data_IF_917712949696
#
_entry.id   IF_917712949696
#
_cell.length_a   1.000
_cell.length_b   1.000
_cell.length_c   1.000
_cell.angle_alpha   90.00
_cell.angle_beta   90.00
_cell.angle_gamma   90.00
#
_symmetry.space_group_name_H-M   'P 1'
#
loop_
_entity.id
_entity.type
_entity.pdbx_description
1 polymer ?
#
# COMPACT_ATOMS: atom_id res chain seq x y z
N UNK A 1 -18.41 -11.79 -8.21
CA UNK A 1 -17.31 -11.50 -6.89
C UNK A 1 -17.30 -10.14 -6.70
N UNK A 2 -16.88 -9.81 -5.43
CA UNK A 2 -16.58 -8.40 -4.87
C UNK A 2 -15.31 -8.15 -4.96
N UNK A 3 -14.51 -7.50 -5.75
CA UNK A 3 -13.34 -7.38 -5.43
C UNK A 3 -12.88 -6.31 -4.12
N UNK A 4 -11.51 -7.02 -3.73
CA UNK A 4 -11.16 -5.79 -2.17
C UNK A 4 -10.19 -5.34 -2.49
N UNK A 5 -10.57 -4.03 -2.60
CA UNK A 5 -8.98 -3.50 -3.24
C UNK A 5 -8.16 -2.70 -2.42
N UNK A 6 -6.94 -2.82 -2.31
CA UNK A 6 -6.07 -2.36 -1.40
C UNK A 6 -5.80 -1.18 -0.84
N UNK A 7 -5.65 -0.22 -0.19
CA UNK A 7 -5.51 0.98 0.37
C UNK A 7 -4.19 1.25 -0.28
N UNK A 8 -3.42 0.81 -0.85
CA UNK A 8 -2.43 0.84 -2.15
C UNK A 8 -1.94 -0.25 -2.29
N UNK A 9 -1.22 0.02 -3.81
CA UNK A 9 -0.73 -0.92 -4.58
C UNK A 9 0.36 -1.57 -4.24
N UNK A 10 0.66 -3.25 -3.90
CA UNK A 10 2.23 -4.07 -3.71
C UNK A 10 2.49 -4.40 -5.38
N UNK A 11 3.52 -3.80 -5.14
CA UNK A 11 4.66 -3.90 -6.51
C UNK A 11 5.80 -5.07 -6.36
N UNK A 12 5.29 -6.38 -6.53
CA UNK A 12 6.64 -7.62 -6.84
C UNK A 12 7.62 -7.64 -8.07
N UNK A 13 8.53 -8.16 -7.55
CA UNK A 13 9.56 -8.25 -8.69
C UNK A 13 10.12 -9.65 -8.87
N UNK A 14 9.80 -10.09 -9.65
CA UNK A 14 10.22 -11.20 -10.07
C UNK A 14 11.61 -11.31 -10.90
N UNK A 15 12.35 -12.04 -10.96
CA UNK A 15 13.37 -12.42 -11.93
C UNK A 15 13.00 -12.03 -13.38
N UNK A 16 12.35 -11.68 -14.00
CA UNK A 16 11.91 -11.38 -15.47
C UNK A 16 10.79 -10.11 -15.66
N UNK A 17 10.27 -10.07 -14.44
CA UNK A 17 8.67 -9.28 -14.73
C UNK A 17 8.91 -8.52 -13.36
N UNK A 18 7.52 -7.28 -13.34
CA UNK A 18 7.04 -6.84 -12.13
C UNK A 18 5.50 -6.76 -12.38
N UNK A 19 5.15 -7.14 -11.35
CA UNK A 19 3.56 -7.45 -11.23
C UNK A 19 3.03 -6.16 -9.80
N UNK A 20 2.57 -5.92 -10.39
CA UNK A 20 1.77 -4.60 -9.71
C UNK A 20 0.30 -5.35 -9.28
N UNK A 21 -0.14 -5.57 -8.08
CA UNK A 21 -1.33 -5.94 -7.15
C UNK A 21 -2.06 -4.91 -6.15
N UNK A 22 -3.53 -4.32 -6.99
CA UNK A 22 -4.05 -3.56 -6.32
C UNK A 22 -5.32 -3.73 -5.48
N UNK A 23 -5.38 -5.34 -5.90
CA UNK A 23 -6.19 -6.53 -5.06
C UNK A 23 -6.33 -7.66 -4.52
N UNK A 24 -7.54 -8.15 -3.75
CA UNK A 24 -7.27 -9.32 -3.20
C UNK A 24 -7.73 -10.41 -4.29
N UNK A 25 -8.28 -9.96 -5.35
CA UNK A 25 -7.77 -11.46 -6.13
C UNK A 25 -6.76 -11.03 -6.92
N UNK A 26 -6.30 -10.02 -7.33
CA UNK A 26 -5.13 -10.09 -8.28
C UNK A 26 -3.81 -10.65 -7.24
N UNK A 27 -3.96 -10.57 -6.22
CA UNK A 27 -3.53 -11.41 -5.16
C UNK A 27 -3.74 -12.73 -4.85
N UNK A 28 -4.33 -13.04 -4.76
CA UNK A 28 -4.65 -14.79 -5.04
C UNK A 28 -3.92 -15.19 -6.53
N UNK A 29 -4.26 -14.28 -7.57
CA UNK A 29 -3.62 -15.06 -8.96
C UNK A 29 -1.88 -14.99 -9.31
N UNK A 30 -1.66 -13.75 -8.38
CA UNK A 30 -0.07 -13.70 -8.16
C UNK A 30 0.42 -14.73 -7.34
N UNK A 31 0.24 -15.32 -6.32
CA UNK A 31 0.20 -16.23 -5.65
C UNK A 31 -0.05 -17.79 -5.64
N UNK A 32 -0.99 -17.62 -7.05
CA UNK A 32 -1.10 -19.22 -7.50
C UNK A 32 -0.36 -19.28 -8.69
N UNK A 33 -0.06 -18.28 -9.50
CA UNK A 33 0.65 -18.44 -11.01
C UNK A 33 2.18 -17.89 -10.92
N UNK A 34 2.34 -17.03 -9.91
CA UNK A 34 4.01 -16.15 -10.12
C UNK A 34 4.69 -16.51 -8.79
N UNK A 35 3.75 -17.11 -8.03
CA UNK A 35 4.71 -17.28 -6.64
C UNK A 35 5.87 -18.58 -6.41
N UNK A 36 7.07 -18.09 -6.50
CA UNK A 36 8.06 -19.28 -6.29
C UNK A 36 8.14 -20.21 -5.67
N UNK A 37 8.13 -21.52 -6.09
CA UNK A 37 8.06 -22.75 -4.80
C UNK A 37 8.69 -22.79 -3.85
N UNK A 38 9.83 -22.20 -3.42
CA UNK A 38 10.47 -22.22 -2.80
C UNK A 38 10.32 -21.00 -1.45
N UNK A 39 9.24 -20.27 -1.76
CA UNK A 39 8.93 -19.24 -0.91
C UNK A 39 7.40 -19.50 -0.90
N UNK A 40 6.54 -20.84 -0.91
CA UNK A 40 5.40 -21.63 -0.76
C UNK A 40 5.40 -21.59 0.43
N UNK A 41 5.97 -20.96 1.58
CA UNK A 41 5.59 -21.65 3.43
C UNK A 41 4.32 -20.87 4.01
N UNK A 42 4.47 -21.03 5.24
CA UNK A 42 3.34 -20.96 5.77
C UNK A 42 3.15 -19.40 5.99
N UNK A 43 3.96 -18.13 5.14
CA UNK A 43 3.84 -17.08 4.77
C UNK A 43 2.87 -17.13 3.85
N UNK A 44 3.21 -17.71 2.35
CA UNK A 44 2.10 -18.12 1.95
C UNK A 44 0.49 -18.06 1.64
N UNK A 45 0.43 -19.30 2.45
CA UNK A 45 -0.98 -20.29 2.92
C UNK A 45 -1.99 -18.93 3.40
N UNK A 46 -1.16 -17.90 4.62
CA UNK A 46 -1.70 -17.28 5.39
C UNK A 46 -2.22 -15.98 4.40
N UNK A 47 -1.10 -15.48 3.79
CA UNK A 47 -1.77 -14.61 2.92
C UNK A 47 -2.87 -14.61 1.73
N UNK A 48 -2.50 -16.38 1.07
CA UNK A 48 -3.87 -16.66 0.02
C UNK A 48 -5.30 -17.22 1.36
N UNK A 49 -5.15 -17.31 2.38
CA UNK A 49 -6.38 -17.30 3.55
C UNK A 49 -6.72 -15.91 3.57
N UNK A 50 -5.64 -15.05 3.96
CA UNK A 50 -6.42 -13.70 4.52
C UNK A 50 -6.73 -12.89 3.48
N UNK A 51 -6.23 -13.31 2.12
CA UNK A 51 -7.32 -12.11 1.16
C UNK A 51 -8.55 -12.99 0.49
N UNK A 52 -8.81 -14.45 1.13
CA UNK A 52 -10.24 -15.15 0.38
C UNK A 52 -11.01 -14.58 1.88
N UNK A 53 -10.48 -14.66 2.84
CA UNK A 53 -11.11 -14.02 4.56
C UNK A 53 -11.96 -12.15 3.96
N UNK A 54 -10.94 -11.72 3.05
CA UNK A 54 -11.32 -10.61 2.76
C UNK A 54 -12.66 -10.03 1.65
N UNK A 55 -12.31 -10.92 0.74
CA UNK A 55 -13.41 -10.98 -0.19
C UNK A 55 -14.62 -11.71 0.31
N UNK A 56 -14.57 -12.71 1.27
CA UNK A 56 -15.90 -13.31 2.34
C UNK A 56 -16.60 -12.17 2.98
N UNK A 57 -15.71 -10.99 3.35
CA UNK A 57 -15.98 -9.48 4.28
C UNK A 57 -15.34 -9.95 5.71
N UNK A 58 -14.68 -11.47 6.30
CA UNK A 58 -14.37 -11.73 7.30
C UNK A 58 -13.31 -10.60 7.86
N UNK A 59 -12.46 -10.15 6.88
CA UNK A 59 -11.53 -9.59 7.29
C UNK A 59 -11.16 -8.18 5.84
N UNK A 60 -10.56 -7.37 6.99
CA UNK A 60 -10.52 -5.99 6.20
C UNK A 60 -9.36 -6.08 4.94
N UNK A 61 -9.89 -5.19 4.06
CA UNK A 61 -8.55 -5.06 2.94
C UNK A 61 -7.57 -4.65 3.21
N UNK A 62 -7.28 -3.80 4.32
CA UNK A 62 -6.15 -3.50 5.07
C UNK A 62 -5.15 -4.73 5.46
N UNK A 63 -5.91 -5.80 6.41
CA UNK A 63 -5.55 -6.55 7.13
C UNK A 63 -4.68 -8.14 5.55
N UNK A 64 -5.52 -8.35 5.01
CA UNK A 64 -5.11 -8.65 3.57
C UNK A 64 -3.79 -8.37 3.05
N UNK A 65 -4.29 -6.56 2.89
CA UNK A 65 -2.58 -5.86 2.21
C UNK A 65 -1.56 -6.28 3.40
N UNK A 66 -1.27 -5.95 4.48
CA UNK A 66 -0.68 -6.47 5.67
C UNK A 66 -0.21 -7.78 5.17
N UNK A 67 -1.16 -9.14 5.15
CA UNK A 67 -0.57 -10.39 5.33
C UNK A 67 -0.09 -10.52 4.11
N UNK A 68 -0.39 -10.18 2.75
CA UNK A 68 -0.05 -9.98 1.65
C UNK A 68 1.38 -9.73 1.81
N UNK A 69 1.68 -8.46 1.71
CA UNK A 69 3.15 -7.56 1.64
C UNK A 69 4.31 -8.42 2.92
N UNK A 70 3.77 -8.91 3.86
CA UNK A 70 4.60 -9.61 4.91
C UNK A 70 4.87 -10.83 4.03
N UNK A 71 3.87 -11.27 3.07
CA UNK A 71 4.75 -12.82 2.40
C UNK A 71 5.48 -12.70 1.59
N UNK A 72 5.12 -11.54 0.79
CA UNK A 72 6.55 -10.76 -0.71
C UNK A 72 7.13 -10.18 0.16
N UNK A 73 7.60 -9.96 1.69
CA UNK A 73 8.89 -9.58 2.26
C UNK A 73 9.90 -10.60 2.55
N UNK A 74 9.17 -11.97 2.80
CA UNK A 74 9.29 -13.07 3.80
C UNK A 74 10.36 -13.69 2.40
N UNK A 75 9.14 -13.86 1.45
CA UNK A 75 9.56 -14.57 -0.35
C UNK A 75 10.72 -13.50 -0.71
N UNK A 76 11.40 -12.44 0.02
CA UNK A 76 12.00 -11.57 -0.78
C UNK A 76 11.88 -10.53 -1.92
N UNK A 77 10.30 -10.30 -2.63
CA UNK A 77 10.07 -10.30 -3.61
C UNK A 77 9.42 -8.86 -3.25
N UNK A 78 9.63 -7.83 -2.59
CA UNK A 78 9.24 -6.68 -2.29
C UNK A 78 10.07 -5.73 -3.06
N UNK A 79 9.72 -5.07 -3.99
CA UNK A 79 10.17 -4.21 -4.86
C UNK A 79 10.21 -2.97 -3.73
N UNK A 80 10.68 -1.61 -3.38
CA UNK A 80 10.46 -0.87 -2.69
C UNK A 80 9.64 -0.22 -3.35
N UNK A 81 8.22 0.21 -3.25
CA UNK A 81 7.47 0.63 -3.88
C UNK A 81 8.15 1.60 -4.33
N UNK A 82 8.21 1.96 -6.08
CA UNK A 82 8.82 3.30 -6.37
C UNK A 82 8.31 4.78 -5.71
N UNK A 83 8.90 5.11 -4.60
CA UNK A 83 7.89 6.14 -4.02
C UNK A 83 6.87 6.75 -4.77
N UNK A 84 5.91 6.55 -4.50
CA UNK A 84 4.27 7.48 -5.53
C UNK A 84 5.34 8.65 -4.95
N UNK A 85 5.19 10.05 -6.17
CA UNK A 85 5.83 11.13 -5.91
C UNK A 85 4.66 11.88 -5.06
N UNK A 86 5.19 11.46 -3.32
CA UNK A 86 4.88 12.30 -2.17
C UNK A 86 3.65 13.65 -2.77
N UNK A 87 2.68 13.54 -2.79
CA UNK A 87 1.73 14.37 -2.98
C UNK A 87 1.83 15.45 -2.82
N UNK A 88 2.62 16.34 -2.81
CA UNK A 88 3.11 18.02 -2.01
C UNK A 88 1.81 18.24 -1.53
N UNK A 89 2.26 18.72 -0.03
CA UNK A 89 1.06 18.80 1.05
C UNK A 89 1.19 19.89 0.26
N UNK A 90 0.03 20.36 0.12
CA UNK A 90 -0.38 22.31 -0.85
C UNK A 90 -0.03 23.11 0.54
N UNK A 91 0.72 23.92 0.42
CA UNK A 91 1.35 24.91 1.77
C UNK A 91 -0.36 25.66 2.17
N UNK A 92 -0.56 25.29 2.94
CA UNK A 92 -2.02 26.12 3.12
C UNK A 92 -0.74 27.37 3.79
N UNK A 93 -1.57 28.11 2.73
CA UNK A 93 -1.58 29.59 2.63
C UNK A 93 -2.20 30.18 3.65
N UNK A 94 -1.64 30.41 4.94
CA UNK A 94 -2.39 31.15 5.70
C UNK A 94 -1.76 32.24 5.97
N UNK A 95 -2.49 33.04 4.98
CA UNK A 95 -2.15 34.63 4.79
C UNK A 95 -2.69 34.71 6.10
N UNK A 96 -1.63 35.24 6.87
CA UNK A 96 -1.28 35.94 8.31
C UNK A 96 -1.24 37.47 7.35
N UNK A 97 -2.43 38.49 7.41
CA UNK A 97 -2.25 39.94 7.46
C UNK A 97 -2.67 40.90 8.64
N UNK A 98 -2.11 41.22 9.03
CA UNK A 98 -1.70 42.27 10.20
C UNK A 98 -1.84 41.64 11.83
N UNK A 99 -0.54 42.79 11.77
CA UNK A 99 -0.69 44.03 12.54
C UNK A 99 0.11 45.06 11.99
N UNK A 100 -0.29 46.50 11.27
CA UNK A 100 0.82 47.58 11.36
C UNK A 100 -0.48 48.74 11.95
N UNK A 101 0.28 48.89 13.15
CA UNK A 101 -0.34 50.11 13.68
C UNK A 101 0.98 50.75 14.57
N UNK A 102 1.92 51.40 14.13
CA UNK A 102 3.41 52.11 14.19
C UNK A 102 2.45 52.71 15.45
N UNK A 103 3.43 52.91 16.81
CA UNK A 103 3.18 53.89 17.77
C UNK A 103 4.27 55.15 17.18
N UNK A 104 3.54 56.21 16.70
CA UNK A 104 4.36 57.29 16.73
C UNK A 104 3.80 58.46 17.58
N UNK A 105 3.88 58.47 18.97
CA UNK A 105 3.73 59.76 19.73
C UNK A 105 4.40 61.06 18.95
N UNK A 106 4.03 62.21 18.75
CA UNK A 106 4.74 63.28 18.96
C UNK A 106 3.83 64.83 19.44
N UNK A 107 4.19 65.92 20.26
CA UNK A 107 3.54 66.94 20.79
C UNK A 107 2.07 67.26 20.91
#
# INVERSE_FOLDING_TARGET
MNDVRFPEPVTLGFSLSSRRVASSLEALECLDQQWPHWARGGSWRAAARACRDALDGWRSARDAHKAFLRAARRAGLVLPAARAPRKSSQPRMIGALRPEMSFIGWQ
#
